data_IF_533329620288
#
_entry.id   IF_533329620288
#
_cell.length_a   1.000
_cell.length_b   1.000
_cell.length_c   1.000
_cell.angle_alpha   90.00
_cell.angle_beta   90.00
_cell.angle_gamma   90.00
#
_symmetry.space_group_name_H-M   'P 1'
#
loop_
_entity.id
_entity.type
_entity.pdbx_description
1 polymer ?
#
# COMPACT_ATOMS: atom_id res chain seq x y z
N UNK A 1 10.99 43.42 32.40
CA UNK A 1 9.86 43.97 31.26
C UNK A 1 10.88 43.41 29.89
N UNK A 2 9.69 43.05 28.80
CA UNK A 2 10.09 43.37 27.72
C UNK A 2 11.18 42.54 27.13
N UNK A 3 10.69 41.50 25.91
CA UNK A 3 10.24 41.56 24.92
C UNK A 3 10.38 40.18 24.78
N UNK A 4 9.20 39.19 24.12
CA UNK A 4 8.91 39.17 22.44
C UNK A 4 9.30 37.65 21.93
N UNK A 5 8.14 37.05 22.01
CA UNK A 5 7.41 36.79 20.91
C UNK A 5 7.83 36.25 19.33
N UNK A 6 8.05 34.81 19.15
CA UNK A 6 7.44 34.25 18.25
C UNK A 6 7.34 32.96 18.44
N UNK A 7 6.47 32.45 18.34
CA UNK A 7 5.28 31.97 17.25
C UNK A 7 6.03 31.29 16.02
N UNK A 8 5.88 29.97 16.32
CA UNK A 8 6.38 28.81 14.88
C UNK A 8 5.52 27.35 15.50
N UNK A 9 4.78 27.13 15.03
CA UNK A 9 3.57 26.40 13.95
C UNK A 9 4.33 25.79 13.12
N UNK A 10 4.59 24.77 13.70
CA UNK A 10 5.41 24.04 12.77
C UNK A 10 4.49 23.08 11.78
N UNK A 11 4.24 23.57 10.50
CA UNK A 11 3.21 22.48 9.44
C UNK A 11 3.66 21.71 9.59
N UNK A 12 2.32 20.56 9.54
CA UNK A 12 2.37 19.43 9.59
C UNK A 12 2.75 18.81 8.38
N UNK A 13 4.21 18.50 7.96
CA UNK A 13 4.76 18.08 6.88
C UNK A 13 4.74 16.76 7.18
N UNK A 14 4.58 16.09 5.56
CA UNK A 14 4.79 14.19 5.38
C UNK A 14 5.63 14.20 6.03
N UNK A 15 5.09 13.23 6.95
CA UNK A 15 6.29 12.54 7.99
C UNK A 15 7.03 12.13 7.05
N UNK A 16 8.57 12.27 7.09
CA UNK A 16 9.93 11.79 6.35
C UNK A 16 10.10 10.37 6.97
N UNK A 17 8.66 9.42 6.16
CA UNK A 17 9.38 8.11 6.35
C UNK A 17 10.60 7.29 6.28
N UNK A 18 11.48 6.96 7.29
CA UNK A 18 12.52 6.53 7.32
C UNK A 18 13.32 5.23 6.18
N UNK A 19 14.25 5.50 5.48
CA UNK A 19 14.18 4.77 4.76
C UNK A 19 14.11 3.71 4.98
N UNK A 20 14.47 3.28 6.20
CA UNK A 20 14.99 1.86 6.63
C UNK A 20 13.03 1.16 6.82
N UNK A 21 12.15 2.09 7.05
CA UNK A 21 10.73 1.99 6.99
C UNK A 21 10.14 1.36 5.31
N UNK A 22 10.66 1.86 4.27
CA UNK A 22 10.53 1.83 3.18
C UNK A 22 10.87 0.28 2.84
N UNK A 23 12.33 -0.02 2.88
CA UNK A 23 12.71 -1.57 2.73
C UNK A 23 12.50 -2.67 3.31
N UNK A 24 11.75 -1.92 4.36
CA UNK A 24 11.10 -3.20 5.62
C UNK A 24 9.64 -3.71 4.54
N UNK A 25 9.03 -2.32 3.91
CA UNK A 25 7.62 -2.89 3.49
C UNK A 25 7.73 -3.58 2.11
N UNK A 26 9.45 -3.51 1.27
CA UNK A 26 9.37 -4.22 -0.04
C UNK A 26 9.62 -6.03 0.69
N UNK A 27 10.22 -6.11 2.00
CA UNK A 27 10.75 -7.61 2.26
C UNK A 27 9.05 -8.08 2.10
N UNK A 28 8.16 -7.05 2.91
CA UNK A 28 6.95 -8.08 3.17
C UNK A 28 5.64 -8.70 2.08
N UNK A 29 6.10 -8.06 0.97
CA UNK A 29 5.99 -8.25 -0.31
C UNK A 29 5.52 -9.60 -0.79
N UNK A 30 4.78 -9.98 -1.80
CA UNK A 30 5.22 -11.75 -2.02
C UNK A 30 5.73 -11.18 -3.66
N UNK A 31 6.76 -12.52 -3.61
CA UNK A 31 7.57 -12.28 -5.34
C UNK A 31 6.84 -11.59 -6.34
N UNK A 32 7.56 -10.93 -7.13
CA UNK A 32 7.06 -10.69 -7.93
C UNK A 32 6.04 -11.62 -9.21
N UNK A 33 6.85 -12.45 -9.12
CA UNK A 33 7.04 -13.61 -9.96
C UNK A 33 5.35 -14.07 -9.30
N UNK A 34 4.81 -14.41 -8.34
CA UNK A 34 3.72 -14.18 -7.26
C UNK A 34 2.56 -13.70 -7.73
N UNK A 35 3.18 -12.66 -7.78
CA UNK A 35 2.11 -11.63 -8.25
C UNK A 35 1.50 -11.21 -9.58
N UNK A 36 2.64 -11.14 -10.56
CA UNK A 36 2.33 -11.50 -11.89
C UNK A 36 1.24 -12.77 -12.24
N UNK A 37 1.67 -14.10 -11.58
CA UNK A 37 1.21 -15.19 -11.96
C UNK A 37 0.20 -15.46 -11.15
N UNK A 38 -0.56 -14.53 -10.28
CA UNK A 38 -2.05 -14.81 -10.12
C UNK A 38 -3.03 -13.61 -10.80
N UNK A 39 -2.64 -12.50 -11.15
CA UNK A 39 -3.16 -11.63 -11.46
C UNK A 39 -3.37 -12.41 -13.45
N UNK A 40 -2.08 -13.19 -13.78
CA UNK A 40 -2.89 -13.80 -15.09
C UNK A 40 -3.80 -14.41 -15.22
N UNK A 41 -3.61 -15.53 -13.91
CA UNK A 41 -4.47 -16.43 -13.07
C UNK A 41 -6.00 -15.89 -13.21
N UNK A 42 -6.34 -14.58 -13.17
CA UNK A 42 -7.23 -14.14 -12.88
C UNK A 42 -7.83 -14.61 -11.23
N UNK A 43 -6.78 -14.77 -10.62
CA UNK A 43 -6.87 -15.33 -9.01
C UNK A 43 -6.81 -14.03 -8.28
N UNK A 44 -7.04 -14.20 -6.78
CA UNK A 44 -7.60 -12.53 -6.17
C UNK A 44 -5.78 -12.67 -5.62
N UNK A 45 -5.66 -11.67 -5.59
CA UNK A 45 -3.86 -11.19 -5.37
C UNK A 45 -3.50 -11.08 -3.73
N UNK A 46 -5.02 -11.43 -2.62
CA UNK A 46 -4.99 -11.57 -1.14
C UNK A 46 -4.53 -13.16 -0.91
N UNK A 47 -5.19 -13.84 -1.40
CA UNK A 47 -5.51 -15.18 -0.96
C UNK A 47 -4.88 -16.45 -1.95
N UNK A 48 -4.83 -16.14 -3.49
CA UNK A 48 -4.57 -16.72 -4.48
C UNK A 48 -5.30 -17.72 -4.80
N UNK A 49 -6.94 -17.74 -4.11
CA UNK A 49 -8.09 -18.16 -4.82
C UNK A 49 -8.86 -17.47 -5.36
N UNK A 50 -9.90 -18.23 -5.69
CA UNK A 50 -11.60 -17.66 -6.28
C UNK A 50 -11.09 -16.33 -7.47
N UNK A 51 -11.93 -15.50 -8.07
CA UNK A 51 -12.09 -15.07 -9.32
C UNK A 51 -11.37 -13.47 -8.84
N UNK A 52 -10.19 -12.91 -8.96
CA UNK A 52 -9.87 -11.19 -9.53
C UNK A 52 -11.23 -10.33 -9.84
N UNK A 53 -11.71 -10.91 -11.03
CA UNK A 53 -12.87 -10.54 -12.12
C UNK A 53 -14.48 -10.96 -11.45
N UNK A 54 -14.94 -10.00 -11.91
CA UNK A 54 -16.87 -10.03 -11.91
C UNK A 54 -16.91 -10.22 -13.38
N UNK A 55 -16.07 -9.39 -14.17
CA UNK A 55 -16.27 -9.40 -15.69
C UNK A 55 -15.38 -9.48 -16.53
N UNK A 56 -15.41 -8.71 -17.42
CA UNK A 56 -14.41 -8.38 -18.20
C UNK A 56 -13.70 -7.18 -17.45
N UNK A 57 -12.62 -7.55 -17.20
CA UNK A 57 -11.92 -6.94 -16.36
C UNK A 57 -12.40 -5.78 -15.03
N UNK A 58 -13.20 -6.47 -14.96
CA UNK A 58 -14.16 -5.03 -13.62
C UNK A 58 -13.70 -6.60 -12.73
N UNK A 59 -12.93 -5.51 -11.18
CA UNK A 59 -12.52 -6.14 -10.31
C UNK A 59 -13.17 -6.58 -9.12
N UNK A 60 -13.30 -7.65 -8.76
CA UNK A 60 -14.30 -7.82 -7.60
C UNK A 60 -14.39 -7.20 -6.24
N UNK A 61 -15.17 -6.70 -5.99
CA UNK A 61 -15.10 -5.97 -4.91
C UNK A 61 -14.42 -6.65 -3.49
N UNK A 62 -14.80 -8.13 -3.60
CA UNK A 62 -14.14 -8.52 -2.18
C UNK A 62 -14.01 -10.00 -2.31
N UNK A 63 -12.65 -10.55 -1.86
CA UNK A 63 -12.68 -11.81 -2.21
C UNK A 63 -13.73 -13.40 -1.73
N UNK A 64 -13.83 -13.90 -2.51
CA UNK A 64 -15.09 -14.88 -2.69
C UNK A 64 -14.68 -15.95 -2.03
N UNK A 65 -13.28 -16.35 -1.52
CA UNK A 65 -12.71 -16.73 -0.23
C UNK A 65 -12.80 -16.54 0.62
#
# INVERSE_FOLDING_TARGET
>A
MMSGKSRSEEPEGIRRGSEEEFAAALDQRPPLATSLARGLRARCPRCGRGRLYAGYLKVAERCTE
#
